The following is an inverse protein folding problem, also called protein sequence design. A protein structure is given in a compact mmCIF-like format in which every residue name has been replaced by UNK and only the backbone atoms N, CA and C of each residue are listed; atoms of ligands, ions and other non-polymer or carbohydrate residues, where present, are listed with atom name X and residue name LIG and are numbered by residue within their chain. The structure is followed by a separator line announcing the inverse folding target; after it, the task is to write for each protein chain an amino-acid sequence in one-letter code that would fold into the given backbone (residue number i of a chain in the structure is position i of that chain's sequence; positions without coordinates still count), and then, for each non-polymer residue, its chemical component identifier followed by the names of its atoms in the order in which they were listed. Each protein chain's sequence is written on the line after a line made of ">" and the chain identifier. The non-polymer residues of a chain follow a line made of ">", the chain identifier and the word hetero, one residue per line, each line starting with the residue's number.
data_IF_548404028798
#
_entry.id   IF_548404028798
#
_cell.length_a   1.000
_cell.length_b   1.000
_cell.length_c   1.000
_cell.angle_alpha   90.00
_cell.angle_beta   90.00
_cell.angle_gamma   90.00
#
_symmetry.space_group_name_H-M   'P 1'
#
loop_
_entity.id
_entity.type
_entity.pdbx_description
1 polymer ?
#
# COMPACT_ATOMS: atom_id res chain seq x y z
N UNK A 1 -3.66 -9.61 -26.70
CA UNK A 1 -3.16 -11.02 -27.54
C UNK A 1 -4.37 -11.59 -26.22
N UNK A 2 -5.11 -12.62 -26.71
CA UNK A 2 -6.99 -12.57 -25.63
C UNK A 2 -6.67 -14.07 -25.70
N UNK A 3 -6.47 -14.39 -24.27
CA UNK A 3 -6.14 -16.18 -24.21
C UNK A 3 -7.80 -16.50 -23.70
N UNK A 4 -8.07 -17.80 -24.40
CA UNK A 4 -9.63 -18.31 -23.80
C UNK A 4 -9.26 -19.64 -24.02
N UNK A 5 -8.91 -19.82 -22.16
CA UNK A 5 -8.59 -21.04 -21.42
C UNK A 5 -10.05 -22.10 -21.23
N UNK A 6 -10.04 -22.72 -21.60
CA UNK A 6 -11.85 -23.86 -21.00
C UNK A 6 -11.00 -24.30 -19.56
N UNK A 7 -11.47 -24.28 -18.40
CA UNK A 7 -11.47 -24.81 -17.36
C UNK A 7 -12.11 -26.06 -17.05
N UNK A 8 -11.81 -27.38 -17.30
CA UNK A 8 -12.47 -27.99 -17.06
C UNK A 8 -11.89 -28.68 -15.98
N UNK A 9 -13.42 -29.37 -15.34
CA UNK A 9 -13.30 -30.23 -13.85
C UNK A 9 -11.86 -30.57 -13.50
N UNK A 10 -11.00 -30.93 -14.13
CA UNK A 10 -10.01 -30.88 -13.45
C UNK A 10 -9.07 -29.87 -13.00
N UNK A 11 -9.64 -29.35 -13.06
CA UNK A 11 -8.94 -27.94 -12.52
C UNK A 11 -9.33 -27.13 -11.33
N UNK A 12 -10.39 -27.54 -10.87
CA UNK A 12 -11.42 -27.33 -9.73
C UNK A 12 -10.81 -27.19 -8.51
N UNK A 13 -9.82 -27.66 -8.19
CA UNK A 13 -8.88 -27.72 -6.84
C UNK A 13 -7.47 -26.77 -6.93
N UNK A 14 -7.19 -26.40 -8.27
CA UNK A 14 -6.32 -25.03 -8.58
C UNK A 14 -7.68 -24.00 -8.85
N UNK A 15 -8.69 -23.89 -9.34
CA UNK A 15 -9.69 -22.42 -8.68
C UNK A 15 -9.87 -22.48 -7.55
N UNK A 16 -10.00 -23.56 -6.42
CA UNK A 16 -9.96 -23.29 -5.14
C UNK A 16 -9.04 -23.22 -4.29
N UNK A 17 -7.88 -23.14 -4.65
CA UNK A 17 -6.59 -22.82 -4.21
C UNK A 17 -6.39 -21.24 -5.05
N UNK A 18 -6.90 -20.52 -6.18
CA UNK A 18 -6.68 -19.31 -6.15
C UNK A 18 -8.07 -18.39 -5.11
N UNK A 19 -8.78 -18.68 -5.39
CA UNK A 19 -9.74 -18.50 -4.31
C UNK A 19 -9.55 -18.32 -3.09
N UNK A 20 -8.69 -19.24 -2.37
CA UNK A 20 -8.50 -19.20 -1.25
C UNK A 20 -7.44 -18.24 -0.81
N UNK A 21 -6.56 -18.02 -1.88
CA UNK A 21 -5.74 -17.09 -1.85
C UNK A 21 -5.84 -15.51 -1.78
N UNK A 22 -7.07 -15.50 -2.52
CA UNK A 22 -7.71 -13.96 -2.47
C UNK A 22 -8.56 -14.10 -1.44
N UNK A 23 -9.14 -14.98 -1.05
CA UNK A 23 -10.38 -14.04 -0.13
C UNK A 23 -9.13 -14.36 2.00
N UNK A 24 -8.44 -15.13 1.51
CA UNK A 24 -7.28 -14.88 3.12
C UNK A 24 -6.20 -13.81 2.56
N UNK A 25 -5.79 -13.13 1.28
CA UNK A 25 -5.02 -11.79 1.09
C UNK A 25 -3.73 -12.91 1.16
N UNK A 26 -3.72 -14.10 1.17
CA UNK A 26 -2.48 -14.80 0.77
C UNK A 26 -1.87 -14.70 -0.92
N UNK A 27 -0.54 -14.41 -0.54
CA UNK A 27 0.21 -14.59 -2.00
C UNK A 27 0.73 -15.86 -2.32
N UNK A 28 0.37 -15.91 -3.76
CA UNK A 28 0.14 -17.45 -4.20
C UNK A 28 0.37 -17.02 -5.90
N UNK A 29 0.89 -17.69 -6.68
CA UNK A 29 0.93 -17.54 -8.02
C UNK A 29 0.37 -18.60 -9.13
N UNK A 30 -0.32 -17.74 -9.66
CA UNK A 30 -1.33 -18.32 -10.91
C UNK A 30 -0.57 -18.77 -12.19
N UNK A 31 -0.11 -20.25 -12.23
CA UNK A 31 0.21 -20.60 -13.65
C UNK A 31 -0.64 -21.56 -14.80
N UNK A 32 -0.64 -21.00 -15.96
CA UNK A 32 -1.09 -21.53 -17.17
C UNK A 32 -0.14 -21.86 -18.23
N UNK A 33 0.11 -22.92 -18.79
CA UNK A 33 0.30 -23.94 -19.38
C UNK A 33 -0.19 -24.45 -20.35
N UNK A 34 0.72 -25.27 -21.16
CA UNK A 34 -0.21 -26.23 -22.20
C UNK A 34 -0.56 -27.33 -21.36
N UNK A 35 -0.34 -27.33 -20.46
CA UNK A 35 -0.42 -28.47 -19.34
C UNK A 35 -1.61 -28.37 -18.31
N UNK A 36 -1.88 -27.30 -18.23
CA UNK A 36 -3.11 -26.80 -17.37
C UNK A 36 -3.00 -25.74 -16.09
N UNK A 37 -4.01 -25.71 -15.13
CA UNK A 37 -4.10 -24.76 -14.89
C UNK A 37 -3.44 -24.83 -13.24
N UNK A 38 -2.55 -24.29 -12.67
CA UNK A 38 -1.78 -24.34 -11.37
C UNK A 38 -1.65 -23.11 -10.44
N UNK A 39 -1.49 -23.61 -8.92
CA UNK A 39 -1.29 -22.31 -8.26
C UNK A 39 0.23 -23.12 -7.74
N UNK A 40 1.25 -22.14 -7.68
CA UNK A 40 1.98 -22.10 -6.54
C UNK A 40 2.58 -21.12 -5.85
N UNK A 41 3.67 -21.78 -5.01
CA UNK A 41 3.46 -20.51 -3.79
C UNK A 41 3.86 -19.35 -4.43
N UNK A 42 3.98 -17.96 -3.81
CA UNK A 42 4.10 -16.75 -4.07
C UNK A 42 5.39 -17.02 -4.31
N UNK A 43 5.91 -16.42 -5.29
CA UNK A 43 7.50 -16.28 -5.72
C UNK A 43 7.89 -14.46 -5.49
N UNK A 44 8.94 -14.49 -4.84
CA UNK A 44 9.10 -12.85 -4.34
C UNK A 44 9.91 -12.43 -5.55
N UNK A 45 10.79 -12.80 -6.67
CA UNK A 45 11.97 -12.07 -7.22
C UNK A 45 11.21 -12.14 -9.23
N UNK A 46 9.66 -12.06 -8.83
CA UNK A 46 9.30 -11.88 -10.82
C UNK A 46 8.14 -11.02 -10.73
N UNK A 47 7.80 -10.42 -11.38
CA UNK A 47 7.20 -9.26 -12.05
C UNK A 47 5.68 -9.84 -11.99
N UNK A 48 5.08 -8.54 -11.50
CA UNK A 48 3.36 -9.25 -11.26
C UNK A 48 2.91 -10.38 -12.27
N UNK A 49 2.93 -10.06 -13.38
CA UNK A 49 2.44 -11.44 -14.28
C UNK A 49 3.81 -11.82 -15.08
N UNK A 50 3.78 -12.65 -15.87
CA UNK A 50 4.64 -12.50 -16.98
C UNK A 50 4.46 -14.03 -18.17
N UNK A 51 4.44 -13.48 -19.27
CA UNK A 51 4.49 -14.01 -20.20
C UNK A 51 5.31 -14.50 -20.94
N UNK A 52 5.61 -16.03 -21.37
CA UNK A 52 6.65 -16.31 -22.45
C UNK A 52 6.17 -16.77 -23.65
N UNK A 53 6.04 -16.41 -24.41
CA UNK A 53 5.43 -16.87 -26.07
C UNK A 53 6.33 -17.88 -26.65
N UNK A 54 5.85 -18.95 -27.72
CA UNK A 54 6.39 -20.23 -28.17
C UNK A 54 5.40 -21.96 -27.68
N UNK A 55 6.59 -23.09 -28.19
CA UNK A 55 5.95 -24.19 -27.94
C UNK A 55 5.59 -24.23 -26.95
N UNK A 56 6.51 -23.99 -25.65
CA UNK A 56 6.13 -23.86 -24.02
C UNK A 56 5.70 -22.89 -23.39
N UNK A 57 5.24 -21.90 -24.14
CA UNK A 57 4.38 -20.70 -23.94
C UNK A 57 3.81 -21.18 -22.17
N UNK A 58 4.13 -20.02 -21.24
CA UNK A 58 3.95 -19.96 -20.24
C UNK A 58 3.37 -18.69 -19.55
N UNK A 59 1.98 -18.55 -18.71
CA UNK A 59 1.74 -17.20 -18.23
C UNK A 59 1.57 -17.43 -16.51
N UNK A 60 2.42 -16.69 -16.04
CA UNK A 60 2.47 -16.12 -14.72
C UNK A 60 2.09 -15.08 -14.32
N UNK A 61 0.94 -15.21 -13.00
CA UNK A 61 0.70 -13.49 -12.69
C UNK A 61 0.57 -14.16 -11.23
N UNK A 62 0.77 -13.20 -9.95
CA UNK A 62 0.86 -12.75 -8.45
C UNK A 62 -0.43 -12.89 -8.09
N UNK A 63 -1.35 -13.43 -7.38
CA UNK A 63 -2.57 -13.60 -7.03
C UNK A 63 -2.60 -12.68 -5.33
N UNK A 64 -3.35 -11.77 -5.79
CA UNK A 64 -3.73 -10.48 -4.80
C UNK A 64 -3.26 -9.21 -4.87
N UNK A 65 -2.94 -8.26 -4.20
CA UNK A 65 -2.22 -6.98 -4.82
C UNK A 65 -1.31 -6.46 -5.29
N UNK A 66 -0.95 -6.14 -5.88
CA UNK A 66 0.41 -5.63 -6.78
C UNK A 66 0.85 -4.36 -5.63
N UNK A 67 -0.39 -3.59 -5.50
CA UNK A 67 0.48 -2.21 -3.96
C UNK A 67 0.28 -2.25 -2.97
N UNK A 68 0.66 -2.06 -2.07
CA UNK A 68 0.17 -2.25 -0.68
C UNK A 68 -0.03 -0.66 -0.42
N UNK A 69 -0.40 -0.26 0.51
CA UNK A 69 -1.00 1.37 1.30
C UNK A 69 -1.18 0.61 2.63
N UNK A 70 0.06 1.36 3.26
CA UNK A 70 0.19 1.25 4.44
C UNK A 70 -0.21 2.98 5.17
N UNK A 71 -1.52 3.04 5.78
CA UNK A 71 -1.91 4.32 6.71
C UNK A 71 -1.66 4.33 8.12
N UNK A 72 -0.47 4.88 8.13
CA UNK A 72 -0.20 5.80 9.76
C UNK A 72 -1.24 6.78 10.27
N UNK A 73 -1.92 6.38 11.50
CA UNK A 73 -3.03 6.76 11.87
C UNK A 73 -4.39 6.49 11.30
N UNK A 74 -5.10 6.10 12.03
CA UNK A 74 -7.02 6.07 12.11
C UNK A 74 -8.12 6.17 12.46
N UNK A 75 -7.40 7.81 12.01
CA UNK A 75 -8.37 8.68 11.67
C UNK A 75 -9.77 9.08 10.93
N UNK A 76 -10.15 10.03 10.83
CA UNK A 76 -11.71 10.20 9.81
C UNK A 76 -11.00 10.52 8.54
N UNK A 77 -9.27 11.02 8.40
CA UNK A 77 -9.03 10.95 7.01
C UNK A 77 -8.99 9.66 6.95
N UNK A 78 -8.25 8.99 7.35
CA UNK A 78 -7.65 7.56 7.60
C UNK A 78 -8.96 6.66 6.85
N UNK A 79 -10.13 6.65 7.36
CA UNK A 79 -10.93 5.83 7.28
C UNK A 79 -11.52 6.37 5.20
N UNK A 80 -11.96 7.73 5.45
CA UNK A 80 -12.49 8.34 4.17
C UNK A 80 -11.14 7.74 3.42
N UNK A 81 -9.64 7.93 3.09
CA UNK A 81 -9.00 6.81 1.92
C UNK A 81 -9.17 5.89 2.37
N UNK A 82 -8.92 5.17 3.05
CA UNK A 82 -9.22 3.14 2.77
C UNK A 82 -10.44 3.28 1.98
N UNK A 83 -11.91 4.11 2.17
CA UNK A 83 -12.79 3.97 1.46
C UNK A 83 -12.88 3.92 0.11
N UNK A 84 -11.31 5.14 -0.37
CA UNK A 84 -11.33 5.15 -1.73
C UNK A 84 -10.17 4.62 -2.03
N UNK A 85 -9.51 3.87 -1.52
CA UNK A 85 -8.21 2.82 -1.89
C UNK A 85 -8.67 1.91 -1.92
N UNK A 86 -9.75 1.24 -1.54
CA UNK A 86 -10.25 -0.08 -1.55
C UNK A 86 -11.28 -0.42 -2.91
N UNK A 87 -11.18 0.75 -3.80
CA UNK A 87 -11.54 1.28 -5.15
C UNK A 87 -10.79 0.68 -6.64
N UNK A 88 -9.27 0.76 -5.62
CA UNK A 88 -8.51 1.57 -6.65
C UNK A 88 -7.00 0.35 -6.31
N UNK A 89 -7.22 -0.97 -6.45
CA UNK A 89 -6.08 -2.29 -5.97
C UNK A 89 -5.16 -2.09 -5.27
N UNK A 90 -5.54 -1.51 -3.80
CA UNK A 90 -4.51 -1.39 -3.03
C UNK A 90 -4.40 -2.64 -1.76
N UNK A 91 -3.47 -3.34 -1.70
CA UNK A 91 -3.75 -3.89 -0.26
C UNK A 91 -3.64 -2.88 1.17
N UNK A 92 -4.68 -2.68 1.80
CA UNK A 92 -4.89 -1.52 2.34
C UNK A 92 -4.85 -2.30 4.10
N UNK A 93 -3.46 -1.48 4.70
CA UNK A 93 -3.07 -1.63 6.27
C UNK A 93 -3.45 -0.78 6.72
N UNK A 94 -4.28 -0.38 8.01
CA UNK A 94 -4.24 0.76 8.63
C UNK A 94 -3.28 0.41 10.38
N UNK A 95 -2.92 1.47 10.27
CA UNK A 95 -1.76 1.61 11.68
C UNK A 95 -2.18 2.03 12.85
N UNK A 96 -2.37 2.14 13.86
CA UNK A 96 -2.55 3.32 15.09
C UNK A 96 -2.06 2.88 16.39
N UNK A 97 -1.86 3.69 16.81
CA UNK A 97 -1.11 3.49 18.62
C UNK A 97 -2.33 3.58 19.92
N UNK A 98 -3.53 4.10 19.40
CA UNK A 98 -4.66 4.10 19.93
C UNK A 98 -5.65 3.52 20.04
N UNK A 99 -5.42 2.49 21.35
CA UNK A 99 -6.51 1.33 21.48
C UNK A 99 -7.64 1.35 21.96
N UNK A 100 -8.84 1.27 20.81
CA UNK A 100 -10.47 1.60 21.19
C UNK A 100 -10.54 2.55 20.48
N UNK A 101 -10.31 2.70 19.39
CA UNK A 101 -9.92 4.00 18.12
C UNK A 101 -11.10 3.14 17.24
N UNK A 102 -12.52 3.78 17.33
CA UNK A 102 -13.93 3.22 16.74
C UNK A 102 -13.56 3.58 14.89
N UNK A 103 -13.09 4.15 14.46
CA UNK A 103 -12.61 4.87 12.94
C UNK A 103 -11.62 3.68 12.63
N UNK A 104 -10.48 3.39 13.29
CA UNK A 104 -9.46 2.27 13.16
C UNK A 104 -10.26 0.63 13.21
N UNK A 105 -10.50 0.58 13.99
CA UNK A 105 -11.37 -0.97 14.70
C UNK A 105 -12.49 -0.89 13.45
N UNK A 106 -13.24 -0.11 14.07
CA UNK A 106 -14.68 -0.70 12.69
C UNK A 106 -14.14 -0.20 10.93
N UNK A 107 -13.35 0.01 10.78
CA UNK A 107 -12.89 0.40 9.24
C UNK A 107 -13.59 -0.85 8.35
N UNK A 108 -14.55 -0.63 7.41
CA UNK A 108 -14.56 -2.54 6.62
C UNK A 108 -13.62 -2.22 5.73
N UNK A 109 -12.83 -1.07 5.05
CA UNK A 109 -11.82 -1.20 4.07
C UNK A 109 -10.62 -1.49 3.73
N UNK A 110 -10.33 -1.70 5.66
CA UNK A 110 -8.81 -1.74 5.32
C UNK A 110 -8.69 -3.38 5.17
N UNK A 111 -7.97 -4.10 4.90
CA UNK A 111 -7.57 -5.28 4.21
C UNK A 111 -7.32 -5.91 6.07
N UNK A 112 -6.29 -5.33 6.40
CA UNK A 112 -5.89 -5.27 7.78
C UNK A 112 -5.92 -3.88 9.11
N UNK A 113 -5.36 -4.32 10.24
CA UNK A 113 -6.13 -2.83 10.83
C UNK A 113 -5.17 -3.54 12.58
N UNK A 114 -4.11 -2.92 13.16
CA UNK A 114 -3.36 -3.14 14.08
C UNK A 114 -2.94 -2.01 14.42
N UNK A 115 -2.85 -2.65 16.12
CA UNK A 115 -2.75 -1.28 16.98
C UNK A 115 -1.30 -1.81 17.42
N UNK A 116 -0.62 -0.30 16.99
CA UNK A 116 1.26 -0.66 16.90
C UNK A 116 1.48 0.33 17.66
N UNK A 117 2.66 0.68 18.34
CA UNK A 117 3.34 1.67 18.72
C UNK A 117 4.12 1.85 17.56
N UNK A 118 3.94 3.81 17.27
CA UNK A 118 4.67 4.24 16.49
C UNK A 118 5.98 4.02 16.10
N UNK A 119 6.98 3.57 17.32
CA UNK A 119 8.49 3.60 17.68
C UNK A 119 8.84 2.61 16.99
N UNK A 120 8.09 1.54 16.16
CA UNK A 120 8.77 0.03 15.93
C UNK A 120 7.67 0.01 14.97
N UNK A 121 7.22 1.54 14.14
CA UNK A 121 6.56 1.12 12.76
C UNK A 121 7.53 0.65 12.07
N UNK A 122 9.07 0.52 11.50
CA UNK A 122 9.54 -0.21 10.40
C UNK A 122 9.60 -1.72 10.44
N UNK A 123 9.07 -2.36 11.46
CA UNK A 123 8.94 -3.68 11.54
C UNK A 123 7.16 -3.47 10.99
N UNK A 124 6.60 -3.12 10.98
CA UNK A 124 5.09 -3.06 10.52
C UNK A 124 5.14 -2.88 9.43
N UNK A 125 6.09 -2.04 8.42
CA UNK A 125 6.05 -1.75 6.91
C UNK A 125 6.95 -2.97 6.41
N UNK A 126 6.71 -3.22 4.93
CA UNK A 126 7.37 -4.10 4.20
C UNK A 126 8.72 -2.89 3.31
N UNK A 127 9.21 -3.51 2.62
CA UNK A 127 9.91 -2.45 1.75
C UNK A 127 9.96 -3.23 -0.03
N UNK A 128 10.12 -2.19 -0.38
CA UNK A 128 9.99 -2.46 -1.90
C UNK A 128 8.95 -1.47 -2.54
N UNK A 129 9.14 -1.92 -4.15
CA UNK A 129 8.79 -1.07 -5.04
C UNK A 129 7.36 -1.09 -5.22
N UNK A 130 6.35 -1.70 -4.73
CA UNK A 130 4.99 -1.60 -4.66
C UNK A 130 4.51 -0.75 -3.21
N UNK A 131 5.60 -0.49 -2.53
CA UNK A 131 4.91 -0.08 -1.05
C UNK A 131 4.88 1.64 -1.00
N UNK A 132 3.52 1.70 -0.37
CA UNK A 132 3.33 3.17 -0.35
C UNK A 132 2.81 3.38 1.09
N UNK A 133 3.19 4.39 1.89
CA UNK A 133 3.11 4.87 3.39
C UNK A 133 2.92 6.25 3.53
N UNK A 134 1.60 6.21 3.68
CA UNK A 134 0.79 7.74 4.27
C UNK A 134 0.66 7.87 5.96
N UNK A 135 1.14 9.20 6.13
CA UNK A 135 1.43 9.75 7.59
C UNK A 135 -0.19 10.13 7.88
N UNK A 136 -0.80 10.01 8.68
CA UNK A 136 -2.08 10.76 8.65
C UNK A 136 -2.36 10.84 10.69
N UNK A 137 -1.31 11.09 11.26
CA UNK A 137 -1.44 11.01 12.44
C UNK A 137 -2.23 12.28 12.97
N UNK A 138 -2.67 12.19 14.73
CA UNK A 138 -3.35 13.28 15.00
C UNK A 138 -2.50 14.25 16.04
N UNK A 139 -1.17 14.97 15.65
CA UNK A 139 -0.59 15.86 15.99
C UNK A 139 1.18 16.00 15.56
N UNK A 140 1.63 16.58 16.01
CA UNK A 140 3.29 16.79 15.43
C UNK A 140 4.20 15.96 16.15
N UNK A 141 4.10 15.40 17.16
CA UNK A 141 5.00 14.17 17.94
C UNK A 141 4.52 12.77 17.58
N UNK A 142 3.24 12.42 17.48
CA UNK A 142 3.68 11.10 16.51
C UNK A 142 4.08 10.57 15.44
N UNK A 143 3.50 11.90 14.66
CA UNK A 143 3.92 12.22 13.20
C UNK A 143 5.77 12.26 12.76
N UNK A 144 6.06 12.95 13.92
CA UNK A 144 7.68 12.76 14.02
C UNK A 144 8.02 11.40 14.36
N UNK A 145 7.66 11.04 15.44
CA UNK A 145 8.08 9.70 16.18
C UNK A 145 7.84 8.53 14.15
N UNK A 146 6.80 8.64 14.04
CA UNK A 146 6.55 7.94 12.97
C UNK A 146 7.94 7.94 11.80
N UNK A 147 7.79 9.26 10.87
CA UNK A 147 8.49 9.89 10.17
C UNK A 147 10.01 8.92 10.40
N UNK A 148 10.65 9.49 11.67
CA UNK A 148 11.70 8.78 11.85
C UNK A 148 11.99 7.73 12.11
N UNK A 149 10.88 6.67 11.93
CA UNK A 149 10.75 5.04 11.92
C UNK A 149 11.16 4.58 9.99
N UNK A 150 10.56 5.95 9.24
CA UNK A 150 10.36 5.46 7.87
C UNK A 150 11.26 6.27 6.96
N UNK A 151 11.91 6.89 7.76
CA UNK A 151 13.00 7.77 6.76
C UNK A 151 14.21 6.61 6.77
N UNK A 152 14.57 6.43 4.98
CA UNK A 152 15.76 5.35 4.75
C UNK A 152 14.69 4.09 4.79
N UNK A 153 13.47 4.24 4.49
CA UNK A 153 12.71 2.90 4.48
C UNK A 153 12.41 2.76 2.93
N UNK A 154 13.28 2.05 2.16
CA UNK A 154 13.04 1.30 0.66
C UNK A 154 11.42 1.42 0.24
N UNK A 155 10.65 2.66 0.30
CA UNK A 155 9.23 2.22 -0.36
C UNK A 155 9.13 3.25 -1.79
N UNK A 156 7.84 2.94 -2.33
CA UNK A 156 7.94 3.75 -3.67
C UNK A 156 7.21 5.03 -3.28
N UNK A 157 5.93 5.50 -2.07
CA UNK A 157 5.88 6.47 -1.56
C UNK A 157 5.75 6.77 0.14
N UNK A 158 6.66 7.80 0.12
CA UNK A 158 6.34 8.14 1.69
C UNK A 158 5.86 9.62 1.68
N UNK A 159 4.54 9.78 2.12
CA UNK A 159 3.71 10.76 2.65
C UNK A 159 3.69 11.57 3.71
N UNK A 160 3.17 12.79 4.54
CA UNK A 160 2.85 13.09 5.44
C UNK A 160 1.77 14.02 5.35
N UNK A 161 0.88 14.03 5.45
CA UNK A 161 -0.61 14.81 6.04
C UNK A 161 -0.28 15.79 6.84
N UNK A 162 -0.28 17.41 6.61
CA UNK A 162 -0.13 18.68 7.59
C UNK A 162 -0.77 19.84 6.96
N UNK A 163 -0.60 20.63 7.63
CA UNK A 163 -0.66 21.74 7.29
C UNK A 163 0.71 22.43 6.90
N UNK A 164 1.27 23.47 5.77
CA UNK A 164 2.30 23.98 5.68
C UNK A 164 3.07 23.99 6.82
N UNK A 165 2.39 24.88 7.48
CA UNK A 165 3.36 25.55 9.18
C UNK A 165 4.09 24.30 9.92
N UNK A 166 2.52 22.91 9.84
CA UNK A 166 3.14 22.00 10.63
C UNK A 166 4.30 21.12 10.10
N UNK A 167 4.48 20.93 8.81
CA UNK A 167 5.11 20.37 8.27
C UNK A 167 6.86 21.20 7.61
N UNK A 168 6.57 22.29 7.98
CA UNK A 168 7.72 23.49 8.05
C UNK A 168 8.17 23.31 9.56
N UNK A 169 7.59 23.03 10.27
CA UNK A 169 8.34 22.98 12.22
C UNK A 169 8.61 21.76 11.99
N UNK A 170 8.21 20.38 11.66
CA UNK A 170 8.87 19.56 11.64
C UNK A 170 10.04 18.96 10.68
N UNK A 171 10.16 19.36 9.73
CA UNK A 171 11.15 19.13 8.91
C UNK A 171 12.44 19.77 9.66
N UNK A 172 12.38 21.38 10.25
CA UNK A 172 13.26 22.14 10.94
C UNK A 172 13.61 21.23 12.03
N UNK A 173 13.05 20.65 12.84
CA UNK A 173 13.34 19.53 13.76
C UNK A 173 14.12 18.35 13.64
N UNK A 174 13.78 17.76 12.53
CA UNK A 174 14.62 16.45 11.92
C UNK A 174 16.09 16.82 11.37
N UNK A 175 15.68 18.16 10.37
CA UNK A 175 17.46 18.47 10.01
C UNK A 175 18.17 18.88 11.24
N UNK A 176 17.31 19.89 12.40
CA UNK A 176 18.41 20.12 13.44
C UNK A 176 18.80 18.50 14.56
N UNK A 177 17.95 17.31 14.24
CA UNK A 177 18.74 16.53 14.66
C UNK A 177 19.49 16.00 13.70
N UNK A 178 20.18 16.16 12.50
CA UNK A 178 21.18 15.60 11.57
C UNK A 178 20.43 14.85 10.37
N UNK A 179 19.24 15.00 9.95
CA UNK A 179 18.62 14.46 8.53
C UNK A 179 19.17 15.49 7.97
N UNK A 180 19.82 14.62 6.66
CA UNK A 180 20.46 15.41 5.09
C UNK A 180 18.86 15.67 4.40
N UNK A 181 19.22 16.91 3.40
CA UNK A 181 18.39 16.92 2.85
C UNK A 181 18.29 15.58 1.56
N UNK A 182 18.94 14.72 1.27
CA UNK A 182 18.50 13.75 0.81
C UNK A 182 18.07 12.52 1.59
N UNK A 183 17.96 12.54 2.88
CA UNK A 183 17.42 11.83 3.70
C UNK A 183 15.41 11.99 3.64
N UNK A 184 15.47 13.31 3.21
CA UNK A 184 14.17 13.88 3.14
C UNK A 184 13.44 13.86 1.33
N UNK A 185 14.34 13.90 0.56
CA UNK A 185 14.45 13.95 -0.22
C UNK A 185 12.97 12.78 -1.12
N UNK A 186 12.65 12.20 -0.75
CA UNK A 186 11.81 11.13 -0.94
C UNK A 186 10.16 11.65 -0.03
N UNK A 187 9.78 11.82 1.20
CA UNK A 187 8.94 12.33 1.57
C UNK A 187 8.12 14.02 0.62
N UNK A 188 6.96 13.12 0.77
CA UNK A 188 5.94 14.36 -0.06
C UNK A 188 5.55 14.33 1.18
N UNK A 189 5.25 15.92 1.33
CA UNK A 189 4.73 16.98 2.30
C UNK A 189 4.54 18.11 2.24
N UNK A 190 3.20 19.60 2.28
CA UNK A 190 1.88 18.05 2.47
C UNK A 190 1.36 16.65 1.33
N UNK A 191 1.09 15.95 1.51
CA UNK A 191 0.42 15.06 0.52
C UNK A 191 -0.64 15.36 -0.22
N UNK A 192 -0.69 15.13 -1.23
CA UNK A 192 -1.98 15.29 -2.41
C UNK A 192 -2.12 15.99 -3.23
N UNK A 193 -2.66 15.96 -4.25
CA UNK A 193 -3.30 17.10 -5.17
C UNK A 193 -3.69 18.28 -4.80
N UNK A 194 -3.15 19.70 -5.25
CA UNK A 194 -3.51 20.97 -4.49
C UNK A 194 -5.06 21.33 -5.55
N UNK A 195 -6.03 20.38 -5.05
CA UNK A 195 -7.37 21.08 -5.47
C UNK A 195 -8.29 21.82 -4.31
N UNK A 196 -7.14 22.07 -3.35
CA UNK A 196 -8.21 22.99 -2.38
C UNK A 196 -9.04 22.39 -1.09
N UNK A 197 -8.70 20.56 -1.37
CA UNK A 197 -9.46 19.64 -0.25
C UNK A 197 -9.40 20.89 1.24
N UNK A 198 -10.88 20.46 1.88
CA UNK A 198 -11.42 20.95 3.24
C UNK A 198 -11.79 19.12 4.07
N UNK A 199 -12.95 18.37 3.38
CA UNK A 199 -13.02 17.82 4.63
C UNK A 199 -12.37 16.53 4.06
N UNK A 200 -12.63 15.53 4.83
CA UNK A 200 -11.55 14.36 5.06
C UNK A 200 -12.05 13.59 3.57
N UNK A 201 -12.94 13.43 3.30
CA UNK A 201 -13.10 13.04 1.71
C UNK A 201 -12.44 13.61 0.49
N UNK A 202 -12.26 14.98 0.46
CA UNK A 202 -12.29 15.67 -0.27
C UNK A 202 -10.33 15.72 -0.31
N UNK A 203 -9.77 15.25 0.90
CA UNK A 203 -8.50 15.27 1.15
C UNK A 203 -8.40 13.82 0.99
N UNK A 204 -8.75 12.79 1.04
CA UNK A 204 -9.13 11.45 0.37
C UNK A 204 -8.42 11.59 -1.14
N UNK A 205 -9.55 12.22 -1.55
CA UNK A 205 -9.60 12.13 -2.98
C UNK A 205 -8.44 12.82 -3.07
N UNK A 206 -7.72 14.05 -3.10
CA UNK A 206 -6.42 14.30 -3.58
C UNK A 206 -5.24 13.44 -3.28
N UNK A 207 -5.16 12.51 -2.39
CA UNK A 207 -4.13 11.63 -1.71
C UNK A 207 -4.13 10.98 -2.71
N UNK A 208 -5.45 9.98 -3.14
CA UNK A 208 -5.64 9.07 -3.77
C UNK A 208 -5.15 9.29 -5.13
N UNK A 209 -5.59 10.65 -5.75
CA UNK A 209 -4.85 10.92 -7.15
C UNK A 209 -3.18 11.25 -6.98
N UNK A 210 -2.46 11.71 -6.24
CA UNK A 210 -1.75 11.35 -6.51
C UNK A 210 -0.44 9.78 -6.24
N UNK A 211 -1.20 9.23 -5.38
CA UNK A 211 -1.06 8.28 -5.21
C UNK A 211 -1.14 7.11 -6.41
N UNK A 212 -1.96 7.36 -7.59
CA UNK A 212 -2.13 7.07 -8.55
C UNK A 212 -1.42 7.70 -9.71
N UNK A 213 -1.01 8.99 -9.62
CA UNK A 213 0.00 9.52 -10.26
C UNK A 213 1.98 9.16 -10.05
N UNK A 214 2.03 8.94 -8.61
CA UNK A 214 3.26 7.78 -8.44
C UNK A 214 2.98 6.53 -9.18
N UNK A 215 1.99 5.57 -8.88
CA UNK A 215 2.20 4.60 -9.67
C UNK A 215 2.20 4.53 -10.74
N UNK A 216 1.66 5.24 -11.86
CA UNK A 216 1.35 5.32 -13.38
C UNK A 216 2.90 6.21 -13.31
N UNK A 217 3.78 6.65 -12.78
CA UNK A 217 4.28 8.07 -13.56
C UNK A 217 5.89 7.24 -14.34
N UNK A 218 5.62 5.86 -14.56
CA UNK A 218 6.71 5.40 -14.84
C UNK A 218 6.08 3.93 -16.39
N UNK A 219 5.03 4.26 -16.64
CA UNK A 219 4.23 3.53 -17.76
C UNK A 219 4.25 4.53 -19.10
#
# INVERSE_FOLDING_TARGET
>A
MLLLYPVPPAHIAAVEAVLMALQQYQRATLRLTSAGLAVDAADSGSSFYHYRSGPNWEYREQLGFRDALTIVGGGHVALALSRVAATLDFEITVLDDRAGLNTHQQNPYAHHKRTVQYNTLAEQVAQGPNQYVVIMTFGYRPDEVALRQLLGHQVKYLGLMGSAAKIKELLGSLRASGYSAADLAHLRAPIGLPIHSRTPEEIAISVAAELIQVRNAGS
#
